data_IF_216404926851
#
_entry.id   IF_216404926851
#
_cell.length_a   1.000
_cell.length_b   1.000
_cell.length_c   1.000
_cell.angle_alpha   90.00
_cell.angle_beta   90.00
_cell.angle_gamma   90.00
#
_symmetry.space_group_name_H-M   'P 1'
#
loop_
_entity.id
_entity.type
_entity.pdbx_description
1 polymer ?
#
# COMPACT_ATOMS: atom_id res chain seq x y z
N UNK A 1 34.18 51.65 13.99
CA UNK A 1 32.46 51.20 14.46
C UNK A 1 31.99 51.13 12.97
N UNK A 2 32.59 51.18 11.78
CA UNK A 2 32.04 50.86 10.35
C UNK A 2 33.09 49.55 9.91
N UNK A 3 33.79 49.36 10.62
CA UNK A 3 34.59 47.68 10.48
C UNK A 3 33.76 46.59 11.36
N UNK A 4 33.28 46.90 12.19
CA UNK A 4 32.52 45.69 13.05
C UNK A 4 30.97 45.83 12.61
N UNK A 5 30.49 46.48 11.84
CA UNK A 5 29.73 45.97 11.38
C UNK A 5 29.45 45.64 9.94
N UNK A 6 30.39 45.20 9.13
CA UNK A 6 30.51 44.32 8.02
C UNK A 6 30.93 42.74 8.57
N UNK A 7 31.63 42.45 9.58
CA UNK A 7 31.71 41.56 10.13
C UNK A 7 30.42 40.77 10.93
N UNK A 8 29.54 41.58 11.56
CA UNK A 8 28.18 41.33 11.97
C UNK A 8 27.39 41.16 10.51
N UNK A 9 27.41 41.15 9.63
CA UNK A 9 26.37 40.95 8.03
C UNK A 9 27.12 40.09 7.66
N UNK A 10 28.62 39.53 7.71
CA UNK A 10 29.06 38.41 6.97
C UNK A 10 28.58 36.83 8.33
N UNK A 11 28.53 37.17 9.30
CA UNK A 11 27.95 36.07 10.37
C UNK A 11 26.68 35.53 9.92
N UNK A 12 25.86 36.48 9.79
CA UNK A 12 24.47 36.79 9.54
C UNK A 12 24.21 36.07 8.21
N UNK A 13 24.69 35.87 7.26
CA UNK A 13 24.85 35.24 5.83
C UNK A 13 25.25 33.99 5.94
N UNK A 14 25.81 33.79 6.90
CA UNK A 14 26.54 32.01 6.95
C UNK A 14 25.33 31.13 7.69
N UNK A 15 24.57 31.87 7.78
CA UNK A 15 23.15 30.97 9.30
C UNK A 15 22.04 30.94 8.24
N UNK A 16 21.97 31.15 6.85
CA UNK A 16 21.12 31.41 6.07
C UNK A 16 21.01 30.38 4.70
N UNK A 17 21.70 29.37 5.28
CA UNK A 17 21.56 28.18 4.52
C UNK A 17 21.60 26.72 4.97
N UNK A 18 20.84 26.41 5.89
CA UNK A 18 20.48 25.34 6.36
C UNK A 18 19.25 24.96 5.33
N UNK A 19 19.26 24.69 3.78
CA UNK A 19 18.40 24.09 3.25
C UNK A 19 18.08 22.65 3.40
N UNK A 20 17.09 22.57 4.41
CA UNK A 20 16.55 21.04 4.53
C UNK A 20 17.04 20.42 3.49
N UNK A 21 17.67 18.98 3.75
CA UNK A 21 18.30 18.00 2.65
C UNK A 21 17.58 17.04 2.47
N UNK A 22 16.35 17.04 2.64
CA UNK A 22 15.17 16.32 2.82
C UNK A 22 14.15 16.74 1.38
N UNK A 23 14.30 15.57 1.04
CA UNK A 23 13.25 15.26 -0.58
C UNK A 23 11.87 15.03 0.22
N UNK A 24 10.91 15.85 -1.19
CA UNK A 24 9.85 15.33 -0.01
C UNK A 24 9.08 13.93 -0.56
N UNK A 25 9.63 13.22 -1.46
CA UNK A 25 10.11 12.04 -1.52
C UNK A 25 11.23 11.37 -1.56
N UNK A 26 11.51 10.10 -1.49
CA UNK A 26 13.22 8.97 -1.83
C UNK A 26 12.64 8.39 -2.74
N UNK A 27 13.23 7.83 -3.79
CA UNK A 27 12.96 6.88 -4.87
C UNK A 27 13.42 5.55 -4.34
N UNK A 28 12.88 4.53 -4.69
CA UNK A 28 13.00 3.41 -4.09
C UNK A 28 13.37 2.18 -5.30
N UNK A 29 12.37 1.98 -6.27
CA UNK A 29 12.22 1.51 -7.25
C UNK A 29 11.49 2.73 -8.17
N UNK A 30 12.29 2.77 -9.40
CA UNK A 30 11.85 4.06 -9.98
C UNK A 30 12.42 3.37 -11.85
N UNK A 31 11.25 2.45 -12.76
CA UNK A 31 11.16 1.93 -13.57
C UNK A 31 10.38 2.49 -14.87
N UNK A 32 9.25 2.69 -14.81
CA UNK A 32 7.81 3.21 -15.48
C UNK A 32 6.54 3.97 -14.20
N UNK A 33 5.81 4.44 -14.82
CA UNK A 33 4.64 4.92 -14.08
C UNK A 33 4.04 3.91 -13.60
N UNK A 34 4.27 2.50 -13.58
CA UNK A 34 3.28 1.91 -13.00
C UNK A 34 4.50 1.16 -12.14
N UNK A 35 5.22 0.36 -12.48
CA UNK A 35 6.78 -0.19 -11.24
C UNK A 35 7.20 1.17 -10.72
N UNK A 36 6.95 2.08 -9.91
CA UNK A 36 7.54 3.12 -9.30
C UNK A 36 6.96 2.86 -7.66
N UNK A 37 8.33 3.13 -6.81
CA UNK A 37 8.24 2.67 -5.51
C UNK A 37 8.85 3.75 -4.25
N UNK A 38 8.26 4.44 -3.71
CA UNK A 38 8.78 6.03 -2.92
C UNK A 38 8.50 6.20 -1.38
N UNK A 39 9.33 6.60 -0.60
CA UNK A 39 9.07 6.91 0.46
C UNK A 39 8.90 8.21 0.75
N UNK A 40 7.74 8.37 1.03
CA UNK A 40 6.95 9.71 1.38
C UNK A 40 7.64 10.14 2.68
N UNK A 41 8.50 9.84 3.56
CA UNK A 41 8.76 10.15 5.22
C UNK A 41 10.37 10.38 5.00
N UNK A 42 10.67 11.25 6.32
CA UNK A 42 12.13 11.77 6.49
C UNK A 42 12.56 10.19 6.91
N UNK A 43 11.60 9.44 7.93
CA UNK A 43 12.43 8.12 7.95
C UNK A 43 11.66 6.89 7.55
N UNK A 44 12.16 6.11 6.50
CA UNK A 44 12.23 4.83 5.69
C UNK A 44 10.98 4.22 6.34
N UNK A 45 11.24 3.79 7.43
CA UNK A 45 10.33 2.78 8.54
C UNK A 45 9.27 3.59 9.33
N UNK A 46 8.72 5.31 8.67
CA UNK A 46 7.63 5.61 9.49
C UNK A 46 6.17 5.90 8.93
N UNK A 47 6.22 5.25 7.43
CA UNK A 47 5.02 5.06 6.58
C UNK A 47 5.02 3.86 5.81
N UNK A 48 4.06 2.89 5.18
CA UNK A 48 4.53 2.70 4.19
C UNK A 48 4.85 3.20 2.97
N UNK A 49 5.31 2.49 2.34
CA UNK A 49 6.40 2.56 0.91
C UNK A 49 5.26 2.73 -0.09
N UNK A 50 4.99 3.33 -1.19
CA UNK A 50 3.97 4.18 -2.06
C UNK A 50 4.69 4.27 -3.56
N UNK A 51 3.81 3.74 -4.07
CA UNK A 51 3.29 4.38 -5.80
C UNK A 51 3.32 5.96 -5.33
N UNK A 52 3.53 6.35 -7.14
CA UNK A 52 3.84 8.09 -6.87
C UNK A 52 2.32 8.47 -6.87
N UNK A 53 1.23 7.34 -6.95
CA UNK A 53 -0.23 7.83 -7.25
C UNK A 53 -0.95 7.80 -4.98
N UNK A 54 0.27 7.34 -4.40
CA UNK A 54 -0.06 7.56 -2.80
C UNK A 54 -0.80 6.15 -2.99
N UNK A 55 -0.98 5.40 -2.88
CA UNK A 55 -1.27 3.53 -3.10
C UNK A 55 -0.29 3.03 -2.57
N UNK A 56 -0.68 2.54 -1.52
CA UNK A 56 0.68 1.77 -0.55
C UNK A 56 0.89 0.37 -1.42
N UNK A 57 2.56 0.74 -2.04
CA UNK A 57 3.52 -0.54 -2.72
C UNK A 57 3.88 -1.16 -1.88
N UNK A 58 3.63 -1.09 -0.42
CA UNK A 58 4.75 -1.92 0.29
C UNK A 58 5.12 -2.75 0.49
N UNK A 59 6.76 -2.34 0.75
CA UNK A 59 7.79 -2.76 0.78
C UNK A 59 8.24 -2.74 2.62
N UNK A 60 8.87 -3.74 3.01
CA UNK A 60 9.05 -3.85 4.52
C UNK A 60 10.37 -4.71 4.65
N UNK A 61 11.14 -4.16 5.76
CA UNK A 61 12.64 -4.51 6.22
C UNK A 61 12.89 -4.59 7.52
N UNK A 62 13.06 -5.88 8.13
CA UNK A 62 13.46 -6.14 9.09
C UNK A 62 14.91 -6.78 9.51
N UNK A 63 15.70 -6.40 10.14
CA UNK A 63 16.66 -7.16 10.82
C UNK A 63 16.64 -7.46 12.25
N UNK A 64 17.18 -9.07 12.30
CA UNK A 64 17.23 -9.01 13.66
C UNK A 64 18.46 -9.55 13.99
N UNK A 65 19.06 -9.12 14.75
CA UNK A 65 20.34 -9.41 15.98
C UNK A 65 20.27 -10.11 17.29
N UNK A 66 20.93 -11.02 17.01
CA UNK A 66 20.74 -12.19 18.67
C UNK A 66 19.37 -12.26 18.98
N UNK A 67 18.39 -12.76 17.92
CA UNK A 67 17.16 -12.51 18.07
C UNK A 67 16.27 -11.08 18.32
N UNK A 68 16.82 -10.50 18.41
CA UNK A 68 15.94 -8.77 18.65
C UNK A 68 15.80 -8.47 17.68
N UNK A 69 14.59 -7.88 17.06
CA UNK A 69 13.59 -7.47 15.58
C UNK A 69 13.95 -6.27 15.64
N UNK A 70 14.38 -5.51 14.87
CA UNK A 70 14.54 -4.32 14.04
C UNK A 70 13.76 -3.59 13.10
N UNK A 71 12.68 -2.94 12.93
CA UNK A 71 12.71 -2.46 11.55
C UNK A 71 12.96 -1.17 10.76
N UNK A 72 13.90 -1.45 9.68
CA UNK A 72 14.61 -0.34 8.70
C UNK A 72 13.47 0.12 7.96
N UNK A 73 12.99 -0.63 7.46
CA UNK A 73 11.96 -0.16 6.08
C UNK A 73 10.69 -0.37 5.93
N UNK A 74 10.02 0.57 5.92
CA UNK A 74 8.36 0.34 5.79
C UNK A 74 7.88 0.48 7.15
N UNK A 75 6.61 1.30 7.19
CA UNK A 75 5.66 1.02 8.24
C UNK A 75 4.76 -0.21 7.73
N UNK A 76 3.72 -0.83 9.00
CA UNK A 76 2.54 -1.74 8.40
C UNK A 76 1.66 -0.97 7.68
N UNK A 77 1.22 -1.83 6.67
CA UNK A 77 0.09 -1.29 6.26
C UNK A 77 -1.17 -1.71 6.38
N UNK A 78 -2.18 -1.73 7.00
CA UNK A 78 -3.52 -1.38 6.99
C UNK A 78 -4.47 -2.53 6.30
N UNK A 79 -4.18 -3.65 6.23
CA UNK A 79 -5.39 -4.95 5.70
C UNK A 79 -6.66 -4.64 6.03
N UNK A 80 -7.51 -5.11 5.53
CA UNK A 80 -8.91 -4.90 5.74
C UNK A 80 -9.82 -6.21 5.49
N UNK A 81 -10.57 -6.87 6.29
CA UNK A 81 -11.38 -7.55 6.30
C UNK A 81 -13.09 -7.14 5.81
N UNK A 82 -13.72 -7.54 4.91
CA UNK A 82 -15.18 -7.45 4.52
C UNK A 82 -16.05 -7.43 5.28
N UNK A 83 -16.63 -6.19 5.92
CA UNK A 83 -18.26 -6.48 6.78
C UNK A 83 -19.50 -6.07 5.75
N UNK A 84 -19.02 -5.78 4.40
CA UNK A 84 -20.35 -5.73 3.71
C UNK A 84 -19.62 -4.98 2.29
N UNK A 85 -19.22 -6.23 1.55
CA UNK A 85 -18.81 -5.50 0.25
C UNK A 85 -19.42 -4.46 -0.84
N UNK A 86 -17.78 -3.86 -1.09
CA UNK A 86 -18.24 -2.88 -2.26
C UNK A 86 -18.72 -3.59 -3.30
N UNK A 87 -18.90 -3.16 -4.77
CA UNK A 87 -18.64 -3.34 -5.86
C UNK A 87 -18.00 -4.14 -6.45
N UNK A 88 -16.36 -3.79 -6.46
CA UNK A 88 -14.94 -4.25 -7.01
C UNK A 88 -14.69 -5.47 -5.85
N UNK A 89 -15.52 -5.73 -4.69
CA UNK A 89 -15.35 -7.03 -4.07
C UNK A 89 -16.99 -8.37 -4.52
N UNK A 90 -17.96 -7.90 -4.87
CA UNK A 90 -18.91 -8.73 -4.80
C UNK A 90 -19.71 -7.62 -5.52
N UNK A 91 -20.78 -8.22 -6.65
CA UNK A 91 -21.63 -7.67 -7.07
C UNK A 91 -22.93 -7.62 -6.04
N UNK A 92 -23.66 -6.09 -5.88
CA UNK A 92 -24.83 -6.25 -4.71
C UNK A 92 -25.85 -5.06 -5.60
N UNK A 93 -27.05 -5.29 -5.71
CA UNK A 93 -28.41 -4.05 -5.83
C UNK A 93 -28.15 -3.56 -4.72
N UNK A 94 -29.23 -2.16 -4.77
CA UNK A 94 -29.43 -1.20 -3.41
C UNK A 94 -30.94 -0.44 -4.78
N UNK A 95 -31.45 -0.45 -3.53
CA UNK A 95 -32.91 0.58 -3.51
C UNK A 95 -32.32 2.12 -4.24
N UNK A 96 -33.02 2.91 -5.32
CA UNK A 96 -32.33 3.84 -5.79
C UNK A 96 -33.48 5.20 -6.12
N UNK A 97 -33.13 6.16 -5.58
CA UNK A 97 -34.34 7.05 -6.35
C UNK A 97 -33.59 8.74 -6.83
N UNK A 98 -33.92 8.85 -7.98
CA UNK A 98 -33.32 10.15 -8.84
C UNK A 98 -34.11 11.50 -8.09
N UNK A 99 -35.02 11.39 -7.26
CA UNK A 99 -36.04 12.59 -7.46
C UNK A 99 -36.02 12.82 -5.43
N UNK A 100 -35.96 14.05 -4.91
CA UNK A 100 -35.75 14.06 -3.34
C UNK A 100 -36.83 13.55 -2.61
N UNK A 101 -36.78 12.34 -1.93
CA UNK A 101 -37.55 11.49 -1.13
C UNK A 101 -38.35 12.38 -0.23
N UNK A 102 -39.00 11.77 0.64
CA UNK A 102 -39.59 12.52 2.02
C UNK A 102 -38.37 12.20 2.73
N UNK A 103 -38.78 13.28 4.27
CA UNK A 103 -38.20 12.91 5.27
C UNK A 103 -37.95 11.39 5.87
N UNK A 104 -37.27 10.79 6.76
CA UNK A 104 -36.58 10.15 7.06
C UNK A 104 -36.33 8.88 6.13
N UNK A 105 -36.25 8.98 4.95
CA UNK A 105 -35.65 8.13 4.19
C UNK A 105 -33.76 7.59 4.37
N UNK A 106 -33.62 8.12 5.23
CA UNK A 106 -32.18 7.00 5.79
C UNK A 106 -32.30 6.49 6.93
N UNK A 107 -33.78 6.26 7.23
CA UNK A 107 -33.95 5.67 8.40
C UNK A 107 -34.43 3.86 8.01
N UNK A 108 -34.22 3.08 8.89
CA UNK A 108 -33.86 1.76 8.45
C UNK A 108 -35.75 1.37 7.83
N UNK A 109 -36.96 1.93 9.10
CA UNK A 109 -38.06 1.92 8.88
C UNK A 109 -39.01 2.60 7.48
N UNK A 110 -37.86 3.46 6.82
CA UNK A 110 -38.69 4.16 5.49
C UNK A 110 -39.24 3.04 4.52
N UNK A 111 -40.22 3.24 3.90
CA UNK A 111 -40.68 2.39 3.41
C UNK A 111 -40.31 2.90 1.79
N UNK A 112 -38.70 1.98 1.10
CA UNK A 112 -38.60 2.41 -0.79
C UNK A 112 -39.00 0.89 -1.64
N UNK A 113 -40.58 1.07 -1.09
CA UNK A 113 -41.29 -0.12 -2.05
C UNK A 113 -41.18 0.59 -3.44
N UNK A 114 -41.24 1.89 -3.32
CA UNK A 114 -41.59 2.37 -4.83
C UNK A 114 -40.31 2.81 -5.70
N UNK A 115 -38.67 2.75 -5.01
CA UNK A 115 -37.97 3.38 -5.55
C UNK A 115 -37.54 2.30 -6.23
N UNK A 116 -36.59 2.83 -7.76
CA UNK A 116 -36.03 1.96 -7.80
C UNK A 116 -35.32 1.15 -7.92
N UNK A 117 -34.69 -0.23 -8.61
CA UNK A 117 -33.24 -1.48 -8.10
C UNK A 117 -33.04 -1.10 -9.20
N UNK A 118 -31.45 -1.11 -8.95
CA UNK A 118 -30.29 -1.14 -9.71
C UNK A 118 -28.73 -2.33 -8.63
N UNK A 119 -28.22 -2.11 -9.80
CA UNK A 119 -26.74 -2.77 -8.92
C UNK A 119 -25.94 -1.97 -9.18
N UNK A 120 -25.20 -1.69 -7.93
CA UNK A 120 -23.91 -1.12 -7.76
C UNK A 120 -22.44 -1.09 -8.79
N UNK A 121 -21.61 -0.55 -8.79
CA UNK A 121 -21.75 1.07 -8.92
C UNK A 121 -22.90 1.60 -9.27
N UNK A 122 -22.76 3.06 -8.98
CA UNK A 122 -23.92 3.82 -9.66
C UNK A 122 -23.33 4.75 -10.41
N UNK A 123 -23.38 4.99 -11.73
CA UNK A 123 -21.98 5.59 -12.34
C UNK A 123 -22.62 6.16 -13.88
N UNK A 124 -22.25 7.50 -14.23
CA UNK A 124 -22.43 7.77 -16.04
C UNK A 124 -21.75 6.86 -16.60
N UNK A 125 -20.53 5.93 -16.18
CA UNK A 125 -19.77 5.67 -17.69
C UNK A 125 -20.44 4.14 -17.96
N UNK A 126 -21.24 4.70 -18.91
CA UNK A 126 -21.92 3.23 -19.83
C UNK A 126 -20.96 1.70 -20.38
N UNK A 127 -19.84 2.31 -19.68
CA UNK A 127 -18.98 0.84 -19.91
C UNK A 127 -18.94 -0.04 -18.83
N UNK A 128 -18.98 0.36 -17.88
CA UNK A 128 -18.99 -0.56 -16.63
C UNK A 128 -20.16 -1.19 -15.97
N UNK A 129 -19.84 -2.16 -15.57
CA UNK A 129 -21.09 -2.99 -15.18
C UNK A 129 -21.73 -2.69 -13.87
N UNK A 130 -22.96 -2.08 -13.93
CA UNK A 130 -23.46 -1.18 -12.93
C UNK A 130 -24.88 -0.20 -13.42
N UNK A 131 -25.52 0.50 -12.78
CA UNK A 131 -26.65 1.01 -12.81
C UNK A 131 -25.87 2.72 -13.61
N UNK A 132 -26.65 2.93 -14.63
CA UNK A 132 -26.52 4.14 -15.05
C UNK A 132 -27.40 5.44 -14.67
N UNK A 133 -26.70 6.30 -14.29
CA UNK A 133 -27.69 7.81 -13.64
C UNK A 133 -26.51 8.94 -14.00
N UNK A 134 -27.53 9.69 -14.73
CA UNK A 134 -26.91 10.85 -15.33
C UNK A 134 -27.95 12.32 -14.60
N UNK A 135 -29.01 12.21 -13.87
CA UNK A 135 -29.30 13.32 -13.35
C UNK A 135 -28.98 14.23 -12.12
N UNK A 136 -29.37 14.92 -11.19
CA UNK A 136 -28.34 16.24 -10.56
C UNK A 136 -27.73 15.42 -8.89
N UNK A 137 -29.14 14.35 -8.92
CA UNK A 137 -29.25 13.86 -7.32
C UNK A 137 -29.41 12.42 -7.45
N UNK A 138 -28.54 11.33 -6.47
CA UNK A 138 -28.98 10.14 -5.92
C UNK A 138 -29.29 9.78 -4.78
N UNK A 139 -30.35 9.13 -4.45
CA UNK A 139 -30.28 8.59 -3.00
C UNK A 139 -30.45 6.75 -3.04
N UNK A 140 -29.29 6.25 -2.52
CA UNK A 140 -29.19 4.98 -2.92
C UNK A 140 -29.54 4.11 -1.80
N UNK A 141 -29.77 3.23 -1.06
CA UNK A 141 -30.94 2.69 0.02
C UNK A 141 -30.44 1.50 -0.17
N UNK A 142 -29.32 0.58 0.55
CA UNK A 142 -28.51 -0.81 0.78
C UNK A 142 -28.87 -1.16 2.33
N UNK A 143 -30.17 -2.20 2.52
CA UNK A 143 -30.13 -3.20 3.69
C UNK A 143 -29.35 -4.21 3.78
N UNK A 144 -28.94 -4.68 4.81
CA UNK A 144 -27.63 -5.97 4.84
C UNK A 144 -27.62 -6.16 5.84
N UNK A 145 -27.58 -7.21 6.21
CA UNK A 145 -27.46 -8.49 7.96
C UNK A 145 -25.94 -8.15 8.26
N UNK A 146 -25.52 -8.68 9.93
CA UNK A 146 -24.65 -8.35 10.49
C UNK A 146 -25.04 -9.85 11.02
N UNK A 147 -24.43 -10.77 11.03
CA UNK A 147 -24.34 -11.77 12.08
C UNK A 147 -23.87 -11.90 13.58
N UNK A 148 -22.20 -11.48 13.21
CA UNK A 148 -21.28 -11.14 14.25
C UNK A 148 -20.78 -9.52 13.96
N UNK A 149 -20.93 -8.52 15.33
CA UNK A 149 -20.63 -6.85 14.96
C UNK A 149 -18.84 -7.58 14.97
N UNK A 150 -18.04 -6.01 13.97
CA UNK A 150 -17.08 -5.80 13.89
C UNK A 150 -16.61 -5.62 15.36
N UNK A 151 -15.03 -6.47 15.58
CA UNK A 151 -14.14 -6.48 16.84
C UNK A 151 -13.27 -4.90 16.68
N UNK A 152 -12.89 -4.90 15.44
CA UNK A 152 -12.05 -4.21 15.42
C UNK A 152 -12.54 -2.55 14.75
N UNK A 153 -11.53 -1.76 14.27
CA UNK A 153 -11.34 -0.20 13.63
C UNK A 153 -12.50 -0.91 12.85
N UNK A 154 -13.61 -0.37 12.52
CA UNK A 154 -14.29 -0.18 11.05
C UNK A 154 -14.06 0.73 10.67
N UNK A 155 -14.37 0.87 9.28
CA UNK A 155 -14.07 2.30 8.52
C UNK A 155 -15.41 2.04 7.10
N UNK A 156 -15.81 3.09 7.37
CA UNK A 156 -16.47 3.35 5.64
C UNK A 156 -15.73 3.15 4.45
N UNK A 157 -16.08 2.43 3.60
CA UNK A 157 -14.90 1.80 2.07
C UNK A 157 -16.15 2.96 1.24
N UNK A 158 -15.68 3.50 0.99
CA UNK A 158 -16.44 5.00 -0.08
C UNK A 158 -15.59 5.50 -1.83
N UNK A 159 -16.23 5.27 -2.88
CA UNK A 159 -15.98 5.83 -3.65
C UNK A 159 -16.98 6.69 -4.18
N UNK A 160 -16.96 8.08 -4.21
CA UNK A 160 -18.01 8.58 -5.15
C UNK A 160 -17.46 10.23 -5.88
N UNK A 161 -18.45 10.62 -6.67
CA UNK A 161 -18.08 11.94 -7.70
C UNK A 161 -19.48 12.33 -7.33
N UNK A 162 -20.07 13.67 -7.05
CA UNK A 162 -19.48 14.92 -6.33
C UNK A 162 -20.03 14.56 -4.83
N UNK A 163 -20.43 15.52 -4.40
CA UNK A 163 -21.07 15.94 -2.73
C UNK A 163 -21.63 14.62 -1.84
N UNK A 164 -21.00 14.09 -1.20
CA UNK A 164 -21.42 13.18 -0.61
C UNK A 164 -22.21 13.15 0.88
N UNK A 165 -23.31 12.72 0.91
CA UNK A 165 -23.59 12.38 2.37
C UNK A 165 -24.05 10.83 2.73
N UNK A 166 -23.38 10.17 3.61
CA UNK A 166 -23.60 8.70 3.97
C UNK A 166 -24.06 8.75 5.32
N UNK A 167 -25.13 7.74 5.69
CA UNK A 167 -26.24 7.66 6.88
C UNK A 167 -25.79 6.08 7.10
N UNK A 168 -25.61 5.59 8.43
CA UNK A 168 -25.87 4.28 8.55
C UNK A 168 -26.45 4.55 10.11
N UNK A 169 -27.92 3.81 9.70
CA UNK A 169 -29.07 3.07 10.48
C UNK A 169 -29.78 4.77 11.10
N UNK A 170 -29.74 5.61 9.83
CA UNK A 170 -30.27 6.94 10.07
C UNK A 170 -29.47 8.00 10.79
N UNK A 171 -28.37 7.17 10.95
CA UNK A 171 -27.17 8.49 11.46
C UNK A 171 -26.17 9.05 10.65
N UNK A 172 -25.92 10.13 10.71
CA UNK A 172 -25.07 10.71 9.58
C UNK A 172 -23.36 10.03 10.05
N UNK A 173 -23.01 9.61 9.61
CA UNK A 173 -21.32 8.71 9.23
C UNK A 173 -20.18 9.82 8.40
N UNK A 174 -20.92 10.00 7.31
CA UNK A 174 -19.76 10.95 6.50
C UNK A 174 -20.54 12.14 6.00
N UNK A 175 -20.03 12.89 5.60
CA UNK A 175 -20.44 13.75 4.67
C UNK A 175 -18.71 14.99 4.04
N UNK A 176 -18.64 15.08 2.47
CA UNK A 176 -18.50 15.81 1.95
C UNK A 176 -18.40 16.63 1.24
N UNK A 177 -18.35 17.69 0.92
CA UNK A 177 -18.10 18.75 -0.48
C UNK A 177 -16.39 18.63 -0.89
N UNK A 178 -17.12 17.93 -2.60
CA UNK A 178 -15.92 17.29 -3.48
C UNK A 178 -15.99 15.71 -3.84
N UNK A 179 -15.32 14.96 -4.43
CA UNK A 179 -15.06 13.87 -5.00
C UNK A 179 -14.22 12.91 -4.58
N UNK A 180 -14.20 11.72 -4.59
CA UNK A 180 -12.92 10.70 -4.13
C UNK A 180 -13.34 9.45 -5.32
N UNK A 181 -11.80 10.14 -6.34
CA UNK A 181 -11.58 9.13 -7.26
C UNK A 181 -11.35 7.98 -7.67
N UNK A 182 -10.89 7.47 -6.17
CA UNK A 182 -10.79 6.15 -5.62
C UNK A 182 -11.87 5.67 -4.45
N UNK A 183 -11.80 4.04 -4.29
CA UNK A 183 -11.81 3.89 -2.47
C UNK A 183 -11.10 4.42 -1.36
N UNK A 184 -11.72 5.58 -0.68
CA UNK A 184 -11.13 6.07 0.36
C UNK A 184 -11.90 5.16 1.57
N UNK A 185 -11.01 5.26 3.08
CA UNK A 185 -11.24 4.38 4.41
C UNK A 185 -11.49 5.20 5.31
N UNK A 186 -12.69 5.72 5.32
CA UNK A 186 -13.61 6.78 6.65
C UNK A 186 -13.43 5.76 7.78
N UNK A 187 -12.71 6.41 8.87
CA UNK A 187 -13.04 5.53 9.97
C UNK A 187 -14.18 5.70 10.50
N UNK A 188 -15.29 4.96 11.29
CA UNK A 188 -16.69 5.46 11.66
C UNK A 188 -15.95 5.58 13.22
N UNK A 189 -16.24 6.33 13.86
CA UNK A 189 -16.51 6.82 15.15
C UNK A 189 -17.02 5.90 15.96
N UNK A 190 -16.78 5.14 16.61
CA UNK A 190 -17.40 4.09 17.58
C UNK A 190 -18.02 3.07 16.47
N UNK A 191 -17.48 2.11 16.13
CA UNK A 191 -18.25 1.07 15.49
C UNK A 191 -19.29 0.33 16.22
N UNK A 192 -18.90 0.34 17.16
CA UNK A 192 -20.52 -0.36 18.10
C UNK A 192 -21.86 0.27 18.31
N UNK A 193 -21.30 1.55 18.18
CA UNK A 193 -23.25 2.10 18.60
C UNK A 193 -23.59 2.25 17.03
N UNK A 194 -23.12 1.99 16.18
CA UNK A 194 -23.77 2.26 13.86
C UNK A 194 -23.85 1.37 13.35
N UNK A 195 -23.43 -0.32 14.64
CA UNK A 195 -24.00 -1.40 13.67
C UNK A 195 -24.34 -2.21 14.84
N UNK A 196 -25.81 -2.81 14.01
CA UNK A 196 -26.38 -3.57 14.76
C UNK A 196 -25.72 -5.08 14.46
N UNK A 197 -26.73 -6.20 15.21
CA UNK A 197 -27.02 -7.51 14.99
C UNK A 197 -27.98 -7.48 14.25
N UNK A 198 -28.35 -8.13 12.94
CA UNK A 198 -29.19 -8.15 12.46
C UNK A 198 -29.42 -7.34 11.38
N UNK A 199 -30.47 -6.60 10.60
CA UNK A 199 -30.57 -5.85 10.14
C UNK A 199 -30.53 -4.73 10.25
N UNK A 200 -29.51 -3.71 9.22
CA UNK A 200 -28.71 -2.48 8.96
C UNK A 200 -29.24 -1.85 8.17
N UNK A 201 -29.54 -0.39 7.62
CA UNK A 201 -29.64 0.43 6.09
C UNK A 201 -28.39 1.17 5.77
N UNK A 202 -27.51 1.17 5.07
CA UNK A 202 -26.50 1.89 4.70
C UNK A 202 -27.28 3.25 3.39
N UNK A 203 -27.51 3.57 3.61
CA UNK A 203 -28.17 4.80 3.06
C UNK A 203 -27.53 6.10 2.50
N UNK A 204 -27.21 6.55 1.18
CA UNK A 204 -26.14 7.70 0.33
C UNK A 204 -27.26 9.07 0.05
N UNK A 205 -26.64 9.96 -0.19
CA UNK A 205 -27.30 10.76 -0.98
C UNK A 205 -26.07 11.39 -1.81
N UNK A 206 -25.91 11.45 -2.84
CA UNK A 206 -24.95 12.19 -4.07
C UNK A 206 -25.68 13.18 -4.46
N UNK A 207 -24.78 14.41 -4.79
CA UNK A 207 -25.44 15.91 -5.50
C UNK A 207 -23.98 15.79 -6.54
N UNK A 208 -24.52 15.81 -7.91
CA UNK A 208 -23.49 15.76 -8.65
C UNK A 208 -23.37 17.49 -8.96
N UNK A 209 -22.15 18.12 -9.32
CA UNK A 209 -22.21 19.60 -8.97
C UNK A 209 -21.48 20.08 -10.57
N UNK A 210 -21.08 18.47 -11.54
CA UNK A 210 -20.75 18.77 -12.75
C UNK A 210 -19.42 18.34 -12.76
N UNK A 211 -19.88 17.24 -14.34
CA UNK A 211 -18.71 16.17 -14.91
C UNK A 211 -19.21 14.76 -14.61
N UNK A 212 -18.21 14.20 -14.18
CA UNK A 212 -18.53 12.71 -13.48
C UNK A 212 -19.38 12.39 -12.23
N UNK A 213 -19.46 11.42 -12.10
CA UNK A 213 -20.66 10.71 -11.43
C UNK A 213 -20.47 9.03 -10.84
N UNK A 214 -20.02 9.20 -9.83
CA UNK A 214 -19.85 7.54 -9.43
C UNK A 214 -20.34 7.75 -7.97
N UNK A 215 -20.77 6.86 -7.57
CA UNK A 215 -21.64 5.89 -6.19
C UNK A 215 -20.51 4.94 -5.73
N UNK A 216 -20.31 4.07 -5.03
CA UNK A 216 -20.27 2.68 -4.42
C UNK A 216 -19.47 2.53 -3.32
N UNK A 217 -19.66 2.04 -2.27
CA UNK A 217 -19.79 1.69 -0.74
C UNK A 217 -20.14 0.23 0.16
N UNK A 218 -19.20 0.36 0.85
CA UNK A 218 -19.23 -1.15 1.41
C UNK A 218 -18.19 -0.47 3.14
N UNK A 219 -17.97 -1.68 3.50
CA UNK A 219 -18.07 -1.54 5.01
C UNK A 219 -16.70 -2.47 4.92
N UNK A 220 -15.48 -2.27 6.23
CA UNK A 220 -14.52 -2.78 6.50
C UNK A 220 -14.27 -3.20 7.66
N UNK A 221 -13.66 -3.89 8.44
CA UNK A 221 -12.51 -4.11 9.67
C UNK A 221 -11.04 -3.71 9.49
N UNK A 222 -10.61 -3.54 9.86
CA UNK A 222 -8.75 -4.01 9.96
C UNK A 222 -8.60 -5.02 10.35
N UNK A 223 -7.59 -6.26 9.12
CA UNK A 223 -7.68 -7.30 9.39
C UNK A 223 -6.78 -7.41 11.42
N UNK A 224 -7.64 -8.75 11.50
CA UNK A 224 -6.45 -9.05 12.99
C UNK A 224 -5.24 -9.92 12.38
N UNK A 225 -4.29 -9.08 13.16
CA UNK A 225 -2.91 -8.68 13.04
C UNK A 225 -2.32 -9.39 14.58
N UNK A 226 -1.35 -9.73 14.51
CA UNK A 226 -0.50 -10.47 15.25
C UNK A 226 0.48 -8.82 16.19
N UNK A 227 0.65 -8.54 17.73
CA UNK A 227 1.35 -7.47 17.94
C UNK A 227 2.69 -7.42 17.45
N UNK A 228 2.98 -6.36 17.04
CA UNK A 228 4.42 -5.71 15.94
C UNK A 228 5.00 -5.02 17.48
N UNK A 229 5.91 -6.12 17.78
CA UNK A 229 7.04 -5.82 19.30
C UNK A 229 7.85 -5.26 18.35
N UNK A 230 8.39 -5.32 17.25
CA UNK A 230 9.56 -4.47 16.71
C UNK A 230 10.28 -3.18 16.85
N UNK A 231 11.43 -3.12 17.21
CA UNK A 231 12.13 -1.65 17.25
C UNK A 231 12.52 -0.90 16.27
N UNK A 232 12.44 0.66 15.96
CA UNK A 232 12.62 0.79 15.07
C UNK A 232 14.45 1.01 15.09
N UNK A 233 14.72 0.69 13.93
CA UNK A 233 16.67 0.88 13.43
C UNK A 233 16.20 2.74 13.48
N UNK A 234 17.64 3.03 14.61
CA UNK A 234 17.82 4.36 14.06
C UNK A 234 18.54 4.90 12.59
N UNK A 235 17.59 5.31 12.41
CA UNK A 235 18.16 5.79 10.79
C UNK A 235 19.10 7.18 11.04
N UNK A 236 20.24 7.25 10.31
CA UNK A 236 20.95 8.35 10.99
C UNK A 236 21.20 9.06 9.67
N UNK A 237 21.06 8.48 8.67
CA UNK A 237 21.32 9.50 6.86
C UNK A 237 20.46 9.03 5.90
N UNK A 238 20.22 9.37 4.93
CA UNK A 238 19.93 9.58 3.88
C UNK A 238 20.40 10.26 2.54
N UNK A 239 21.18 9.70 1.94
CA UNK A 239 21.64 10.63 0.49
C UNK A 239 21.39 10.13 -0.91
N UNK A 240 20.93 11.04 -1.54
CA UNK A 240 20.66 10.35 -2.90
C UNK A 240 22.05 10.67 -4.44
N UNK A 241 21.78 9.77 -5.24
CA UNK A 241 22.18 9.91 -6.58
C UNK A 241 21.46 10.02 -7.74
N UNK A 242 21.50 9.57 -8.93
CA UNK A 242 20.48 10.22 -9.93
C UNK A 242 20.04 8.04 -10.20
N UNK A 243 21.05 7.36 -9.59
CA UNK A 243 20.58 6.15 -9.85
C UNK A 243 20.46 5.41 -8.68
N UNK A 244 20.65 5.93 -7.59
CA UNK A 244 20.91 5.42 -6.06
C UNK A 244 20.51 6.22 -5.25
N UNK A 245 19.74 5.47 -4.20
CA UNK A 245 18.96 5.86 -2.52
C UNK A 245 19.80 5.02 -1.89
N UNK A 246 20.66 5.79 -0.80
CA UNK A 246 21.27 4.69 0.08
C UNK A 246 20.68 5.70 1.87
N UNK A 247 20.29 4.19 2.64
CA UNK A 247 20.03 5.41 3.99
C UNK A 247 21.09 4.16 5.07
N UNK A 248 21.35 5.02 5.80
CA UNK A 248 22.61 4.03 7.11
C UNK A 248 21.54 4.47 7.80
N UNK A 249 21.48 3.14 8.70
CA UNK A 249 20.86 3.06 9.96
C UNK A 249 21.68 2.28 11.04
N UNK A 250 21.53 2.30 12.90
CA UNK A 250 21.62 1.82 13.61
C UNK A 250 20.42 0.37 14.38
N UNK A 251 20.74 -0.35 14.41
CA UNK A 251 20.21 -1.62 14.78
C UNK A 251 20.49 -2.43 16.15
N UNK A 252 20.50 -1.94 17.30
CA UNK A 252 21.19 -2.31 18.03
C UNK A 252 22.78 -2.12 18.46
N UNK A 253 23.37 -3.35 17.72
CA UNK A 253 24.82 -3.83 18.00
C UNK A 253 25.61 -3.68 16.45
N UNK A 254 24.37 -3.56 15.12
CA UNK A 254 24.79 -3.35 14.40
C UNK A 254 24.51 -2.31 13.22
N UNK A 255 25.54 -1.63 12.66
CA UNK A 255 25.04 -1.07 11.59
C UNK A 255 25.01 -1.10 10.03
N UNK A 256 23.39 -0.47 9.48
CA UNK A 256 23.02 -1.24 8.38
C UNK A 256 23.12 -0.10 7.25
N UNK A 257 23.66 -0.09 5.98
CA UNK A 257 23.94 0.47 5.18
C UNK A 257 22.94 -0.39 3.99
N UNK A 258 21.73 1.00 3.44
CA UNK A 258 20.74 0.08 2.89
C UNK A 258 20.65 1.00 1.41
N UNK A 259 21.09 0.17 0.33
CA UNK A 259 21.11 0.84 -0.74
C UNK A 259 19.84 0.38 -2.20
N UNK A 260 19.41 1.07 -2.77
CA UNK A 260 19.30 0.93 -3.47
C UNK A 260 18.87 1.29 -5.23
N UNK A 261 19.52 0.79 -5.94
CA UNK A 261 20.02 0.70 -7.27
C UNK A 261 19.29 0.58 -8.22
N UNK A 262 18.61 1.63 -9.31
CA UNK A 262 18.25 1.04 -10.31
C UNK A 262 19.07 1.76 -11.57
N UNK A 263 20.15 0.75 -12.40
CA UNK A 263 20.88 1.68 -13.35
C UNK A 263 20.13 2.10 -14.75
N UNK A 264 19.51 3.47 -14.50
CA UNK A 264 18.70 3.87 -15.51
C UNK A 264 20.20 5.16 -16.60
N UNK A 265 20.76 4.04 -17.53
CA UNK A 265 22.25 4.90 -17.74
C UNK A 265 21.64 4.80 -18.85
N UNK A 266 21.38 6.28 -19.26
CA UNK A 266 20.83 6.62 -20.71
C UNK A 266 21.67 6.17 -21.80
N UNK A 267 23.29 6.18 -21.75
CA UNK A 267 24.06 5.49 -22.47
C UNK A 267 24.20 4.25 -23.16
N UNK A 268 23.00 3.33 -21.88
CA UNK A 268 23.02 2.08 -21.98
C UNK A 268 21.76 1.52 -22.08
N UNK A 269 21.55 1.57 -23.51
CA UNK A 269 19.80 1.17 -23.57
C UNK A 269 19.44 -0.45 -22.98
N UNK A 270 20.28 -1.09 -23.34
CA UNK A 270 19.94 -2.52 -22.63
C UNK A 270 20.10 -2.68 -21.06
N UNK A 271 20.63 -1.88 -20.59
CA UNK A 271 20.73 -1.80 -19.17
C UNK A 271 19.82 -1.16 -18.62
N UNK A 272 19.44 0.22 -19.19
CA UNK A 272 18.14 1.03 -18.96
C UNK A 272 16.69 0.30 -19.30
N UNK A 273 16.39 -0.35 -20.18
CA UNK A 273 15.21 -1.35 -20.59
C UNK A 273 15.27 -2.58 -19.53
N UNK A 274 16.07 -2.64 -18.53
CA UNK A 274 15.91 -3.96 -17.55
C UNK A 274 14.88 -3.17 -16.56
N UNK A 275 13.88 -3.43 -16.16
CA UNK A 275 13.15 -3.00 -14.57
C UNK A 275 13.38 -3.79 -13.81
N UNK A 276 14.63 -3.78 -13.18
CA UNK A 276 15.37 -4.55 -11.89
C UNK A 276 16.09 -3.43 -11.14
N UNK A 277 15.45 -3.36 -9.86
CA UNK A 277 16.02 -2.34 -8.76
C UNK A 277 16.86 -3.31 -7.93
N UNK A 278 18.19 -3.30 -7.83
CA UNK A 278 19.31 -4.33 -6.33
C UNK A 278 19.01 -3.32 -5.39
N UNK A 279 18.66 -4.30 -4.34
CA UNK A 279 18.54 -3.46 -2.98
C UNK A 279 19.84 -4.46 -1.88
N UNK A 280 20.76 -3.41 -1.83
CA UNK A 280 21.86 -4.28 -1.56
C UNK A 280 22.28 -3.87 0.31
N UNK A 281 22.54 -4.79 1.12
CA UNK A 281 22.43 -4.73 2.77
C UNK A 281 23.85 -5.09 2.93
N UNK A 282 24.59 -3.43 3.53
CA UNK A 282 25.95 -4.11 4.05
C UNK A 282 25.79 -3.30 5.64
N UNK A 283 26.06 -4.49 6.37
CA UNK A 283 25.80 -4.78 7.64
C UNK A 283 27.04 -4.88 8.07
N UNK A 284 27.75 -3.99 9.69
CA UNK A 284 28.93 -4.08 10.48
C UNK A 284 28.57 -4.29 12.02
N UNK A 285 29.09 -5.17 12.59
CA UNK A 285 29.10 -4.37 14.23
C UNK A 285 29.46 -3.49 14.67
N UNK A 286 28.81 -2.66 15.28
CA UNK A 286 29.48 -1.59 15.67
C UNK A 286 29.98 -1.62 17.08
N UNK A 287 30.15 -2.70 17.91
CA UNK A 287 30.52 -3.08 19.37
C UNK A 287 31.44 -3.64 19.71
N UNK A 288 32.37 -4.03 18.89
CA UNK A 288 33.16 -4.97 18.61
C UNK A 288 33.29 -6.26 18.72
N UNK A 289 31.74 -6.93 18.94
CA UNK A 289 31.91 -7.99 18.68
C UNK A 289 30.98 -9.10 17.90
N UNK A 290 31.17 -10.32 17.63
CA UNK A 290 30.34 -11.16 16.84
C UNK A 290 28.91 -11.23 16.88
N UNK A 291 28.16 -11.08 15.46
CA UNK A 291 26.58 -11.21 16.11
C UNK A 291 26.12 -12.07 15.02
N UNK A 292 24.81 -12.44 15.54
CA UNK A 292 24.07 -13.41 14.44
C UNK A 292 23.49 -12.98 13.67
N UNK A 293 23.28 -12.28 12.59
CA UNK A 293 22.24 -11.51 11.96
C UNK A 293 21.34 -12.23 11.01
N UNK A 294 20.10 -11.84 11.01
CA UNK A 294 19.06 -12.33 9.69
C UNK A 294 18.26 -10.83 8.96
N UNK A 295 17.93 -10.61 7.91
CA UNK A 295 17.52 -9.47 7.09
C UNK A 295 16.15 -10.12 6.37
N UNK A 296 15.06 -9.70 6.53
CA UNK A 296 13.81 -9.93 6.15
C UNK A 296 13.64 -9.24 5.41
N UNK A 297 13.01 -9.29 3.93
CA UNK A 297 12.53 -8.17 3.15
C UNK A 297 10.70 -8.86 2.66
N UNK A 298 9.95 -7.88 2.45
CA UNK A 298 8.57 -8.67 2.47
C UNK A 298 7.75 -7.09 1.16
N UNK A 299 7.78 -7.80 0.37
CA UNK A 299 7.22 -6.90 -1.26
C UNK A 299 5.77 -7.44 -0.86
N UNK A 300 4.69 -6.72 -0.81
CA UNK A 300 3.33 -6.69 -1.34
C UNK A 300 3.14 -6.85 -2.36
N UNK A 301 2.39 -8.18 -2.59
CA UNK A 301 1.78 -8.42 -3.42
C UNK A 301 0.42 -7.64 -4.69
N UNK A 302 0.62 -6.47 -3.57
CA UNK A 302 -0.35 -5.23 -3.98
C UNK A 302 0.35 -4.47 -5.28
N UNK A 303 1.77 -4.56 -4.86
CA UNK A 303 2.53 -4.68 -6.22
C UNK A 303 1.85 -4.54 -7.87
N UNK A 304 1.27 -5.91 -7.90
CA UNK A 304 0.73 -6.39 -9.31
C UNK A 304 -0.61 -6.56 -9.37
N UNK A 305 -1.15 -5.71 -8.76
CA UNK A 305 -2.80 -5.27 -9.06
C UNK A 305 -3.41 -3.61 -8.71
N UNK A 306 -4.31 -3.47 -9.17
CA UNK A 306 -4.98 -1.96 -9.58
C UNK A 306 -5.39 -1.75 -7.81
N UNK A 307 -6.51 -2.62 -7.54
CA UNK A 307 -6.86 -2.40 -5.98
C UNK A 307 -6.58 -3.62 -5.30
N UNK A 308 -6.05 -3.37 -3.79
CA UNK A 308 -5.97 -4.90 -2.91
C UNK A 308 -7.23 -5.32 -3.22
N UNK A 309 -8.43 -5.33 -3.36
CA UNK A 309 -9.83 -6.69 -3.27
C UNK A 309 -9.69 -7.50 -4.88
N UNK A 310 -7.98 -7.36 -5.50
CA UNK A 310 -7.93 -7.67 -6.30
C UNK A 310 -6.93 -9.55 -6.09
N UNK A 311 -7.69 -10.45 -6.22
CA UNK A 311 -6.70 -11.58 -6.15
C UNK A 311 -5.31 -11.70 -6.87
N UNK A 312 -4.48 -12.33 -6.25
CA UNK A 312 -3.18 -12.59 -6.90
C UNK A 312 -3.04 -13.98 -6.81
N UNK A 313 -2.15 -14.52 -8.06
CA UNK A 313 -1.32 -15.73 -8.09
C UNK A 313 -0.32 -15.44 -7.36
N UNK A 314 0.82 -16.83 -6.64
CA UNK A 314 1.94 -16.45 -6.56
C UNK A 314 2.65 -17.52 -6.64
N UNK A 315 4.36 -17.79 -6.58
CA UNK A 315 5.23 -18.67 -7.02
C UNK A 315 6.39 -18.78 -6.22
N UNK A 316 6.77 -19.36 -5.82
CA UNK A 316 8.18 -20.04 -5.43
C UNK A 316 8.75 -20.98 -6.57
N UNK A 317 10.13 -20.37 -6.88
CA UNK A 317 10.73 -21.45 -7.45
C UNK A 317 12.20 -21.39 -7.61
N UNK A 318 12.96 -21.96 -7.80
CA UNK A 318 14.26 -21.88 -8.27
C UNK A 318 14.58 -22.15 -9.81
N UNK A 319 15.91 -21.30 -9.90
CA UNK A 319 16.24 -21.06 -11.18
C UNK A 319 18.01 -20.77 -11.23
N UNK A 320 18.44 -21.89 -11.83
CA UNK A 320 20.12 -21.95 -11.26
C UNK A 320 20.45 -21.89 -9.47
N UNK A 321 21.35 -20.83 -9.71
CA UNK A 321 21.60 -20.09 -8.45
C UNK A 321 20.78 -19.16 -7.57
N UNK A 322 19.76 -18.69 -8.28
CA UNK A 322 18.77 -17.79 -7.94
C UNK A 322 17.70 -18.02 -7.18
N UNK A 323 16.98 -18.28 -6.14
CA UNK A 323 15.41 -18.42 -5.42
C UNK A 323 14.39 -17.19 -6.41
N UNK A 324 13.58 -17.06 -6.45
CA UNK A 324 12.25 -16.48 -7.48
C UNK A 324 11.48 -16.51 -6.83
N UNK A 325 10.71 -15.60 -5.85
CA UNK A 325 9.09 -15.61 -5.62
C UNK A 325 8.49 -14.30 -6.55
N UNK A 326 7.41 -15.10 -7.17
CA UNK A 326 6.56 -14.03 -7.89
C UNK A 326 5.02 -13.97 -7.60
N UNK A 327 4.55 -12.79 -7.89
CA UNK A 327 3.09 -12.60 -7.60
C UNK A 327 2.61 -11.26 -9.13
N UNK A 328 1.52 -11.73 -9.26
CA UNK A 328 0.43 -11.47 -10.44
C UNK A 328 -0.92 -11.43 -10.14
N UNK A 329 -1.80 -10.62 -10.96
CA UNK A 329 -2.97 -10.27 -10.29
C UNK A 329 -3.36 -11.75 -11.21
N UNK A 330 -4.31 -12.35 -10.61
CA UNK A 330 -5.16 -13.81 -11.12
C UNK A 330 -6.02 -13.51 -12.39
N UNK A 331 -6.74 -12.64 -12.83
CA UNK A 331 -7.19 -11.98 -13.76
C UNK A 331 -6.08 -12.19 -15.09
N UNK A 332 -4.91 -11.41 -15.41
CA UNK A 332 -4.18 -10.76 -15.66
C UNK A 332 -5.08 -10.04 -17.28
N UNK A 333 -5.64 -9.02 -17.08
CA UNK A 333 -6.73 -8.44 -18.04
C UNK A 333 -5.68 -7.36 -18.65
N UNK A 334 -5.03 -7.70 -19.76
CA UNK A 334 -3.59 -7.02 -20.44
C UNK A 334 -4.91 -5.78 -20.61
N UNK A 335 -4.54 -4.48 -20.35
CA UNK A 335 -4.97 -3.17 -20.78
C UNK A 335 -6.65 -2.85 -21.54
N UNK A 336 -7.14 -4.03 -20.29
CA UNK A 336 -8.57 -3.70 -19.72
C UNK A 336 -9.02 -2.05 -19.27
N UNK A 337 -8.15 -1.76 -18.66
CA UNK A 337 -8.71 -0.49 -18.13
C UNK A 337 -7.49 0.40 -18.44
N UNK A 338 -8.39 1.40 -19.09
CA UNK A 338 -7.88 3.36 -18.60
C UNK A 338 -7.90 4.07 -17.84
N UNK A 339 -7.55 5.33 -17.83
CA UNK A 339 -7.88 6.21 -17.03
C UNK A 339 -6.70 6.62 -16.19
N UNK A 340 -6.42 7.68 -15.59
CA UNK A 340 -5.95 8.34 -14.42
C UNK A 340 -5.71 7.70 -13.08
N UNK A 341 -4.92 7.30 -12.36
CA UNK A 341 -4.61 6.83 -11.03
C UNK A 341 -4.82 5.03 -11.45
N UNK A 342 -4.16 4.42 -12.58
CA UNK A 342 -4.71 3.58 -12.39
C UNK A 342 -3.02 2.79 -12.38
N UNK A 343 -2.51 1.42 -11.31
CA UNK A 343 -1.64 0.76 -11.19
C UNK A 343 -1.51 -0.58 -12.06
N UNK A 344 -0.56 -1.34 -12.84
CA UNK A 344 -0.84 -2.61 -13.29
C UNK A 344 -1.40 -3.58 -12.45
N UNK A 345 -2.37 -4.50 -13.54
CA UNK A 345 -2.75 -5.23 -12.73
C UNK A 345 -3.20 -6.53 -13.85
N UNK A 346 -1.86 -6.68 -14.65
CA UNK A 346 -1.49 -7.64 -15.06
C UNK A 346 0.59 -7.60 -15.44
N UNK A 347 0.95 -8.92 -15.68
CA UNK A 347 2.40 -9.16 -15.69
C UNK A 347 2.35 -9.37 -14.35
N UNK A 348 4.06 -10.03 -13.87
CA UNK A 348 4.70 -10.50 -12.86
C UNK A 348 5.58 -9.30 -12.29
N UNK A 349 5.58 -9.30 -10.62
CA UNK A 349 6.58 -8.61 -9.65
C UNK A 349 7.12 -9.89 -9.16
N UNK A 350 8.77 -10.33 -9.74
CA UNK A 350 9.76 -10.66 -9.33
C UNK A 350 10.58 -10.48 -7.79
N UNK A 351 11.19 -11.14 -6.81
CA UNK A 351 11.57 -10.54 -6.02
C UNK A 351 12.56 -12.26 -5.67
N UNK A 352 13.92 -11.77 -6.14
CA UNK A 352 14.92 -12.51 -6.47
C UNK A 352 15.84 -12.63 -5.07
N UNK A 353 16.32 -13.85 -5.18
CA UNK A 353 17.98 -13.48 -3.87
C UNK A 353 18.64 -14.39 -4.70
N UNK A 354 19.97 -14.54 -4.70
CA UNK A 354 21.15 -16.24 -5.05
C UNK A 354 21.24 -16.79 -3.67
N UNK A 355 21.13 -17.86 -4.13
CA UNK A 355 20.76 -19.06 -2.96
C UNK A 355 22.27 -19.33 -1.51
N UNK A 356 23.03 -18.51 -2.47
CA UNK A 356 24.53 -18.37 -1.37
C UNK A 356 24.24 -18.06 0.22
N UNK A 357 22.96 -17.03 0.57
CA UNK A 357 23.04 -15.59 1.58
C UNK A 357 21.23 -15.93 1.59
N UNK A 358 20.95 -16.92 0.84
CA UNK A 358 19.51 -16.86 1.44
C UNK A 358 19.00 -18.09 2.22
N UNK A 359 18.27 -17.57 3.65
CA UNK A 359 18.06 -18.24 4.54
C UNK A 359 16.40 -18.99 4.22
N UNK A 360 15.59 -18.28 3.57
CA UNK A 360 14.25 -18.92 3.19
C UNK A 360 13.29 -17.83 1.99
N UNK A 361 12.97 -18.00 1.16
CA UNK A 361 11.88 -17.54 0.83
C UNK A 361 10.82 -17.90 1.17
N UNK A 362 9.55 -17.36 1.60
CA UNK A 362 8.00 -17.59 1.49
C UNK A 362 6.51 -16.91 1.23
N UNK A 363 5.50 -16.99 0.95
CA UNK A 363 4.41 -16.59 1.05
C UNK A 363 3.84 -16.52 2.09
N UNK A 364 2.84 -15.04 2.67
CA UNK A 364 2.17 -15.25 3.76
C UNK A 364 1.20 -13.72 3.24
N UNK A 365 0.26 -13.90 4.25
CA UNK A 365 -0.78 -12.33 4.71
C UNK A 365 0.48 -11.25 5.59
N UNK A 366 0.10 -10.05 5.04
CA UNK A 366 0.67 -9.14 5.68
C UNK A 366 0.41 -9.00 7.07
N UNK A 367 -0.40 -9.55 7.91
CA UNK A 367 -0.60 -10.00 9.25
C UNK A 367 0.43 -10.51 9.77
N UNK A 368 0.43 -12.04 9.40
CA UNK A 368 1.61 -12.84 9.70
C UNK A 368 3.06 -12.82 9.25
N UNK A 369 3.40 -11.62 8.44
CA UNK A 369 4.77 -11.76 7.76
C UNK A 369 5.89 -11.41 8.95
N UNK A 370 5.40 -10.35 9.56
CA UNK A 370 6.44 -10.04 11.27
C UNK A 370 6.87 -10.83 11.98
N UNK A 371 5.39 -11.76 12.41
CA UNK A 371 5.62 -12.36 13.84
C UNK A 371 6.34 -14.20 13.24
N UNK A 372 6.25 -14.39 11.86
CA UNK A 372 6.92 -15.37 11.29
C UNK A 372 8.19 -15.12 11.22
N UNK A 373 8.44 -14.01 10.74
CA UNK A 373 9.71 -13.91 11.09
C UNK A 373 10.60 -13.57 12.60
N UNK A 374 10.29 -13.24 13.24
CA UNK A 374 10.18 -12.85 14.44
C UNK A 374 10.38 -13.86 15.57
N UNK A 375 9.96 -14.91 15.47
CA UNK A 375 9.55 -16.22 16.48
C UNK A 375 10.37 -17.11 15.61
N UNK A 376 10.66 -16.98 14.08
CA UNK A 376 10.93 -18.26 13.06
C UNK A 376 10.39 -19.98 13.15
N UNK A 377 9.03 -18.92 12.53
CA UNK A 377 8.10 -19.95 12.56
C UNK A 377 7.84 -20.63 11.30
N UNK A 378 7.42 -21.86 10.81
CA UNK A 378 7.54 -22.40 9.48
C UNK A 378 6.04 -22.00 9.02
N UNK A 379 5.74 -20.98 7.81
CA UNK A 379 4.67 -20.62 7.09
C UNK A 379 3.80 -21.84 6.39
N UNK A 380 2.59 -21.17 6.86
CA UNK A 380 1.63 -22.59 5.80
C UNK A 380 1.93 -22.06 4.64
N UNK A 381 1.53 -22.97 3.82
CA UNK A 381 1.82 -22.18 1.86
C UNK A 381 0.37 -21.71 1.75
N UNK A 382 0.63 -20.68 0.91
CA UNK A 382 -0.03 -19.60 0.63
C UNK A 382 0.38 -19.71 -1.10
N UNK A 383 -0.77 -19.67 -1.99
CA UNK A 383 -0.40 -19.56 -3.31
C UNK A 383 -1.31 -18.87 -4.40
N UNK A 384 -2.13 -18.44 -3.54
CA UNK A 384 -2.68 -17.30 -3.91
C UNK A 384 -3.82 -16.82 -3.06
N UNK A 385 -4.41 -15.55 -3.34
CA UNK A 385 -5.65 -14.48 -2.37
C UNK A 385 -5.00 -13.04 -2.33
N UNK A 386 -5.88 -12.48 -1.15
CA UNK A 386 -5.37 -10.67 -1.22
C UNK A 386 -4.59 -10.49 -0.18
N UNK A 387 -3.48 -9.92 -0.02
CA UNK A 387 -3.27 -8.96 1.30
C UNK A 387 -1.60 -10.08 1.39
N UNK A 388 -1.55 -10.67 0.43
CA UNK A 388 -0.41 -11.45 0.51
C UNK A 388 0.83 -10.61 0.25
N UNK A 389 1.80 -11.22 0.81
CA UNK A 389 3.47 -10.39 1.15
C UNK A 389 4.76 -11.85 0.72
N UNK A 390 5.51 -11.15 -0.51
CA UNK A 390 6.50 -12.00 -0.36
C UNK A 390 8.04 -11.84 0.15
N UNK A 391 7.94 -13.00 1.10
CA UNK A 391 9.03 -12.57 2.11
C UNK A 391 10.54 -13.60 1.85
N UNK A 392 11.37 -12.67 2.00
CA UNK A 392 12.88 -12.85 1.58
C UNK A 392 13.52 -12.78 2.79
N UNK A 393 14.12 -13.89 3.36
CA UNK A 393 15.12 -13.91 4.73
C UNK A 393 17.03 -14.07 4.18
N UNK A 394 17.47 -13.25 4.23
CA UNK A 394 18.86 -13.75 3.93
C UNK A 394 19.63 -13.14 4.71
N UNK A 395 20.70 -14.17 5.35
CA UNK A 395 21.82 -13.65 6.37
C UNK A 395 22.93 -13.88 5.63
N UNK A 396 24.13 -12.84 5.90
CA UNK A 396 25.29 -13.10 5.90
C UNK A 396 25.88 -13.60 6.71
N UNK A 397 25.13 -14.67 7.75
CA UNK A 397 26.08 -15.15 8.70
C UNK A 397 26.88 -14.82 10.05
N UNK A 398 27.03 -14.78 10.71
CA UNK A 398 27.96 -14.15 12.17
C UNK A 398 28.66 -13.07 11.25
N UNK A 399 28.10 -11.31 11.82
CA UNK A 399 28.95 -9.93 11.74
C UNK A 399 29.40 -9.87 12.59
N UNK A 400 30.86 -9.24 12.24
CA UNK A 400 31.92 -9.18 13.29
C UNK A 400 32.16 -7.35 12.56
N UNK A 401 33.60 -7.07 12.99
CA UNK A 401 34.43 -5.44 12.58
C UNK A 401 34.42 -5.81 10.83
N UNK A 402 34.87 -6.92 10.27
CA UNK A 402 34.16 -7.01 8.80
C UNK A 402 33.13 -6.71 8.51
N UNK A 403 32.36 -5.39 7.77
CA UNK A 403 30.79 -5.68 7.50
C UNK A 403 30.80 -6.85 6.24
N UNK A 404 29.56 -7.45 6.04
CA UNK A 404 29.46 -8.20 5.33
C UNK A 404 27.93 -8.11 4.22
N UNK A 405 27.88 -8.28 3.26
CA UNK A 405 26.79 -7.68 2.16
C UNK A 405 25.94 -8.94 1.79
N UNK A 406 24.92 -8.46 1.42
CA UNK A 406 24.00 -9.23 0.75
C UNK A 406 22.50 -8.69 0.13
N UNK A 407 22.03 -9.37 -0.71
CA UNK A 407 21.42 -8.78 -2.10
C UNK A 407 20.29 -8.86 -2.26
N UNK A 408 19.07 -8.67 -2.42
CA UNK A 408 17.72 -8.26 -3.09
C UNK A 408 17.81 -8.04 -4.51
N UNK A 409 17.28 -8.57 -5.43
CA UNK A 409 16.59 -7.94 -6.41
C UNK A 409 15.20 -8.23 -6.59
N UNK A 410 14.49 -6.52 -6.89
CA UNK A 410 13.10 -6.92 -7.27
C UNK A 410 12.92 -6.32 -8.80
N UNK A 411 11.75 -6.89 -9.45
CA UNK A 411 11.86 -6.55 -10.65
C UNK A 411 9.93 -7.28 -11.36
N UNK A 412 9.68 -6.26 -12.26
CA UNK A 412 8.56 -6.28 -12.86
C UNK A 412 8.33 -6.86 -14.46
N UNK A 413 7.85 -8.04 -15.08
CA UNK A 413 7.25 -7.86 -15.73
C UNK A 413 6.47 -7.88 -16.60
N UNK A 414 5.67 -6.65 -17.11
CA UNK A 414 4.39 -5.97 -17.72
C UNK A 414 4.34 -7.20 -18.89
N UNK A 415 4.61 -8.33 -18.97
CA UNK A 415 4.22 -9.40 -20.24
C UNK A 415 3.71 -8.40 -21.41
N UNK A 416 3.00 -7.34 -21.86
CA UNK A 416 3.01 -6.18 -22.35
C UNK A 416 3.27 -4.97 -21.91
N UNK A 417 4.47 -4.26 -22.84
CA UNK A 417 4.82 -3.42 -21.98
C UNK A 417 3.83 -2.14 -22.75
N UNK A 418 3.06 -0.74 -22.17
CA UNK A 418 2.71 0.43 -22.95
C UNK A 418 4.35 0.97 -23.41
N UNK A 419 3.78 1.70 -25.04
CA UNK A 419 4.67 3.00 -25.41
C UNK A 419 4.44 3.92 -25.30
N UNK A 420 4.80 4.79 -24.13
CA UNK A 420 4.42 5.84 -23.72
C UNK A 420 4.49 6.92 -25.20
N UNK A 421 5.86 7.37 -25.53
CA UNK A 421 6.23 8.14 -26.75
C UNK A 421 6.99 7.22 -28.01
N UNK A 422 6.42 7.50 -29.43
CA UNK A 422 7.13 7.27 -30.82
C UNK A 422 8.38 8.20 -30.82
#
# INVERSE_FOLDING_TARGET
MKKLLLFASLLIHLVAAAQSDKAPAYPLITHDPYFSIWSFSDTLSASPTRHWTGTDHSLTGLIKVDGKVYRFMGDKSVGFETVLPASDEAVYSSAYSESKPEEGWMNEGFDDSKWKKGNAPFTENASMAGTIWTTKEIWTRRTFNIKTLPTRKTYLKLQHDDDVTVYLNGKKIYELVGYAGKYVFIPLSNSGDALKTGQNILAIHVVNTGGNQNIDAGLVQEEKTAPDNTVRAIQKSVSLTATKTTYRFTAGSIDLELSFLSPLLTDDLELLSRPITYINSKVGANDGKSHNVEIQFGASANIAVNSPSQNVQTKIYSDKDLSVARAGSSAQQVLQKKGDDLRIDWGYMYVVAGREKLKTQFISSAANSVSLFANGQKPVAVDSGRGLVLNTILTPGTVGATPKEVMLMIGYDDIYSVQFFN
#
